data_IF_481525259650
#
_entry.id   IF_481525259650
#
_cell.length_a   1.000
_cell.length_b   1.000
_cell.length_c   1.000
_cell.angle_alpha   90.00
_cell.angle_beta   90.00
_cell.angle_gamma   90.00
#
_symmetry.space_group_name_H-M   'P 1'
#
loop_
_entity.id
_entity.type
_entity.pdbx_description
1 polymer ?
#
# COMPACT_ATOMS: atom_id res chain seq x y z
N UNK A 1 15.27 -15.78 15.17
CA UNK A 1 15.62 -14.77 14.43
C UNK A 1 15.63 -14.83 13.07
N UNK A 2 15.36 -14.31 12.15
CA UNK A 2 15.35 -13.93 10.34
C UNK A 2 17.05 -13.64 9.97
N UNK A 3 17.63 -14.09 9.15
CA UNK A 3 18.88 -14.27 8.74
C UNK A 3 19.33 -12.90 8.29
N UNK A 4 18.80 -12.00 8.17
CA UNK A 4 18.78 -10.64 8.21
C UNK A 4 19.30 -9.55 9.22
N UNK A 5 18.93 -10.47 10.16
CA UNK A 5 19.21 -9.91 11.86
C UNK A 5 20.63 -10.56 12.26
N UNK A 6 21.16 -11.36 11.75
CA UNK A 6 22.61 -12.27 12.22
C UNK A 6 23.94 -10.39 12.11
N UNK A 7 24.85 -10.76 12.96
CA UNK A 7 25.77 -10.13 12.83
C UNK A 7 26.43 -9.60 11.97
N UNK A 8 26.63 -10.87 10.55
CA UNK A 8 27.17 -11.15 9.81
C UNK A 8 26.55 -10.16 8.62
N UNK A 9 25.53 -9.67 8.62
CA UNK A 9 25.08 -8.95 7.78
C UNK A 9 24.58 -7.28 8.13
N UNK A 10 25.14 -7.06 9.48
CA UNK A 10 24.81 -5.84 10.05
C UNK A 10 26.29 -4.60 9.04
N UNK A 11 25.58 -4.29 8.14
CA UNK A 11 26.26 -3.70 6.73
C UNK A 11 26.79 -1.87 7.23
N UNK A 12 27.84 -1.78 7.87
CA UNK A 12 28.61 -0.74 8.47
C UNK A 12 28.65 0.43 7.40
N UNK A 13 28.02 1.41 7.20
CA UNK A 13 28.10 2.39 5.75
C UNK A 13 29.13 2.75 5.26
N UNK A 14 30.62 2.03 5.84
CA UNK A 14 31.72 2.21 5.05
C UNK A 14 32.56 0.84 4.83
N UNK A 15 32.15 -0.32 5.24
CA UNK A 15 32.99 -1.79 5.26
C UNK A 15 31.98 -2.72 4.01
N UNK A 16 31.03 -2.41 3.94
CA UNK A 16 30.41 -3.03 2.91
C UNK A 16 29.22 -2.71 2.51
N UNK A 17 29.16 -3.00 1.14
CA UNK A 17 28.11 -3.19 0.63
C UNK A 17 26.66 -3.51 0.94
N UNK A 18 25.77 -2.62 1.31
CA UNK A 18 24.61 -2.63 2.21
C UNK A 18 23.64 -3.63 1.45
N UNK A 19 23.93 -4.03 0.24
CA UNK A 19 23.21 -4.75 -0.61
C UNK A 19 23.96 -5.53 -1.52
N UNK A 20 24.08 -7.09 -0.67
CA UNK A 20 24.45 -7.60 -1.66
C UNK A 20 23.47 -8.98 -2.30
N UNK A 21 23.88 -9.86 -2.95
CA UNK A 21 23.27 -11.05 -3.98
C UNK A 21 22.06 -11.68 -2.94
N UNK A 22 22.98 -11.83 -1.62
CA UNK A 22 22.20 -12.81 -0.53
C UNK A 22 21.10 -11.46 0.61
N UNK A 23 21.25 -10.59 0.24
CA UNK A 23 20.38 -9.43 1.31
C UNK A 23 19.51 -8.78 0.22
N UNK A 24 19.82 -9.21 -1.01
CA UNK A 24 18.93 -8.28 -1.86
C UNK A 24 17.33 -9.50 -1.94
N UNK A 25 16.29 -9.13 -1.74
CA UNK A 25 14.85 -10.03 -2.24
C UNK A 25 15.10 -10.00 -3.13
N UNK A 26 15.76 -11.01 -3.78
CA UNK A 26 15.94 -11.43 -5.35
C UNK A 26 14.98 -11.91 -5.82
N UNK A 27 13.95 -12.81 -5.49
CA UNK A 27 12.76 -14.03 -5.53
C UNK A 27 11.21 -12.94 -5.93
N UNK A 28 11.49 -12.12 -4.92
CA UNK A 28 10.26 -11.49 -5.49
C UNK A 28 10.17 -10.34 -6.22
N UNK A 29 9.45 -9.98 -7.03
CA UNK A 29 9.09 -8.83 -8.09
C UNK A 29 8.66 -7.76 -6.90
N UNK A 30 9.69 -6.86 -7.22
CA UNK A 30 9.36 -5.48 -7.10
C UNK A 30 8.08 -4.89 -7.20
N UNK A 31 7.14 -4.53 -5.98
CA UNK A 31 6.04 -3.66 -5.94
C UNK A 31 5.45 -3.03 -7.54
N UNK A 32 6.17 -2.07 -8.22
CA UNK A 32 5.97 -1.71 -9.31
C UNK A 32 6.12 -2.59 -10.69
N UNK A 33 6.92 -3.51 -10.64
CA UNK A 33 7.24 -4.73 -11.26
C UNK A 33 6.04 -5.60 -11.45
N UNK A 34 5.37 -5.70 -9.99
CA UNK A 34 4.26 -6.49 -10.01
C UNK A 34 2.50 -5.82 -10.37
N UNK A 35 2.98 -4.33 -10.69
CA UNK A 35 1.86 -3.60 -11.04
C UNK A 35 2.07 -3.51 -12.39
N UNK A 36 3.14 -3.58 -13.09
CA UNK A 36 3.56 -3.32 -14.99
C UNK A 36 2.73 -4.85 -15.24
N UNK A 37 3.09 -6.15 -14.47
CA UNK A 37 2.13 -7.18 -15.03
C UNK A 37 1.06 -7.43 -14.81
N UNK A 38 0.56 -7.32 -14.03
CA UNK A 38 -0.86 -7.20 -13.70
C UNK A 38 -2.06 -7.19 -15.17
N UNK A 39 -1.47 -6.11 -15.62
CA UNK A 39 -2.31 -5.53 -16.79
C UNK A 39 -2.59 -6.68 -17.99
N UNK A 40 -1.31 -8.11 -18.04
CA UNK A 40 -1.11 -8.78 -18.16
C UNK A 40 -1.39 -9.98 -18.20
N UNK A 41 -2.21 -10.32 -16.69
CA UNK A 41 -2.84 -10.78 -16.50
C UNK A 41 -4.76 -10.99 -16.90
N UNK A 42 -4.57 -9.49 -16.78
CA UNK A 42 -6.16 -9.47 -17.16
C UNK A 42 -6.71 -9.61 -18.58
N UNK A 43 -5.52 -9.20 -19.39
CA UNK A 43 -5.53 -9.56 -21.12
C UNK A 43 -6.15 -11.17 -21.25
N UNK A 44 -5.42 -12.01 -20.49
CA UNK A 44 -5.24 -13.36 -20.69
C UNK A 44 -6.67 -14.19 -20.11
N UNK A 45 -7.91 -13.58 -19.46
CA UNK A 45 -9.46 -14.16 -19.44
C UNK A 45 -9.75 -14.22 -20.68
N UNK A 46 -9.96 -15.71 -21.18
CA UNK A 46 -10.54 -15.86 -22.46
C UNK A 46 -12.10 -15.50 -22.13
N UNK A 47 -12.64 -14.99 -23.50
CA UNK A 47 -13.75 -14.47 -23.80
C UNK A 47 -14.39 -16.20 -24.17
N UNK A 48 -15.22 -16.66 -23.13
CA UNK A 48 -16.29 -17.59 -23.14
C UNK A 48 -16.28 -18.87 -22.44
N UNK A 49 -17.03 -18.62 -20.94
CA UNK A 49 -16.83 -19.62 -19.67
C UNK A 49 -19.03 -19.62 -19.16
N UNK A 50 -19.58 -19.81 -20.48
CA UNK A 50 -21.35 -19.84 -19.79
C UNK A 50 -21.25 -20.80 -18.78
N UNK A 51 -21.14 -20.85 -17.90
CA UNK A 51 -22.47 -21.84 -16.77
C UNK A 51 -22.79 -20.80 -15.57
N UNK A 52 -23.92 -20.90 -14.67
CA UNK A 52 -23.79 -20.63 -13.77
C UNK A 52 -23.67 -21.42 -12.62
N UNK A 53 -23.63 -22.86 -12.88
CA UNK A 53 -23.39 -23.92 -11.46
C UNK A 53 -22.28 -23.78 -10.62
N UNK A 54 -21.15 -22.86 -11.24
CA UNK A 54 -20.14 -22.82 -9.79
C UNK A 54 -20.01 -21.66 -10.12
N UNK A 55 -20.39 -20.48 -8.55
CA UNK A 55 -19.94 -19.50 -8.25
C UNK A 55 -17.92 -19.68 -8.70
N UNK A 56 -17.87 -19.29 -9.49
CA UNK A 56 -16.15 -18.61 -9.30
C UNK A 56 -15.68 -17.79 -8.23
N UNK A 57 -14.63 -17.19 -7.84
CA UNK A 57 -14.31 -16.56 -6.82
C UNK A 57 -14.81 -15.05 -7.00
N UNK A 58 -15.98 -14.79 -6.33
CA UNK A 58 -16.38 -14.02 -6.38
C UNK A 58 -15.58 -12.45 -6.37
N UNK A 59 -16.36 -11.48 -7.30
CA UNK A 59 -14.90 -10.47 -7.79
C UNK A 59 -14.85 -9.48 -6.33
N UNK A 60 -13.98 -10.47 -5.56
CA UNK A 60 -13.75 -9.39 -4.37
C UNK A 60 -13.02 -8.48 -4.68
N UNK A 61 -13.34 -7.34 -5.06
CA UNK A 61 -12.70 -5.78 -5.42
C UNK A 61 -11.89 -5.35 -3.77
N UNK A 62 -10.77 -6.13 -4.50
CA UNK A 62 -9.43 -5.55 -3.21
C UNK A 62 -9.48 -4.39 -2.82
N UNK A 63 -9.77 -4.08 -1.78
CA UNK A 63 -9.33 -2.78 -1.29
C UNK A 63 -7.74 -2.32 -0.82
N UNK A 64 -7.18 -1.32 -1.28
CA UNK A 64 -5.73 -1.04 -0.77
C UNK A 64 -5.71 0.12 0.01
N UNK A 65 -5.10 0.06 1.03
CA UNK A 65 -4.59 1.47 1.94
C UNK A 65 -3.35 1.62 2.12
N UNK A 66 -2.99 2.66 2.04
CA UNK A 66 -1.44 2.85 2.42
C UNK A 66 -1.07 4.31 3.38
N UNK A 67 -0.14 3.86 3.96
CA UNK A 67 0.08 4.83 4.80
C UNK A 67 1.67 5.35 4.61
N UNK A 68 2.10 6.49 4.05
CA UNK A 68 3.19 7.18 3.57
C UNK A 68 3.59 8.23 4.22
N UNK A 69 5.14 8.63 4.79
CA UNK A 69 5.35 9.91 5.21
C UNK A 69 6.27 10.57 4.05
N UNK A 70 6.08 11.95 4.18
CA UNK A 70 6.57 13.11 3.36
C UNK A 70 8.41 13.08 3.36
N UNK A 71 9.08 12.52 4.38
CA UNK A 71 10.50 12.46 4.74
C UNK A 71 11.01 11.20 4.99
N UNK A 72 10.22 10.27 3.58
CA UNK A 72 10.53 8.79 3.35
C UNK A 72 10.99 8.57 2.06
N UNK A 73 12.18 7.97 1.61
CA UNK A 73 13.20 7.56 0.86
C UNK A 73 12.20 6.72 0.02
N UNK A 74 10.78 6.02 0.72
CA UNK A 74 9.89 5.16 -0.19
C UNK A 74 8.71 5.84 -0.48
N UNK A 75 8.59 7.22 -0.05
CA UNK A 75 7.03 8.29 -0.31
C UNK A 75 6.57 7.77 -1.97
N UNK A 76 7.30 8.36 -3.13
CA UNK A 76 7.62 8.42 -4.29
C UNK A 76 6.66 7.20 -5.04
N UNK A 77 7.46 6.14 -4.43
CA UNK A 77 6.98 4.45 -5.33
C UNK A 77 6.12 4.32 -4.41
N UNK A 78 5.75 4.25 -3.39
CA UNK A 78 4.28 4.07 -2.58
C UNK A 78 3.07 4.89 -3.39
N UNK A 79 3.54 6.17 -3.64
CA UNK A 79 2.08 6.79 -4.47
C UNK A 79 2.19 6.68 -5.87
N UNK A 80 3.18 6.03 -6.36
CA UNK A 80 3.17 5.51 -7.96
C UNK A 80 2.19 3.86 -7.26
N UNK A 81 2.54 3.47 -6.49
CA UNK A 81 2.30 2.37 -6.36
C UNK A 81 0.41 2.40 -6.29
N UNK A 82 0.14 3.42 -5.23
CA UNK A 82 -1.33 3.38 -5.42
C UNK A 82 -2.08 3.91 -6.54
N UNK A 83 -1.27 5.13 -7.20
CA UNK A 83 -1.68 5.44 -8.15
C UNK A 83 -1.90 4.34 -9.16
N UNK A 84 -1.10 4.04 -9.84
CA UNK A 84 -1.31 2.54 -10.67
C UNK A 84 -2.18 1.44 -10.53
N UNK A 85 -2.42 1.29 -8.85
CA UNK A 85 -3.70 0.11 -8.51
C UNK A 85 -5.12 0.74 -9.32
N UNK A 86 -5.37 2.40 -8.71
CA UNK A 86 -6.51 2.96 -8.85
C UNK A 86 -6.71 3.31 -10.33
N UNK A 87 -5.58 3.82 -11.34
CA UNK A 87 -5.55 3.49 -12.80
C UNK A 87 -6.34 2.20 -13.39
N UNK A 88 -6.34 1.20 -12.74
CA UNK A 88 -6.55 -0.50 -12.86
C UNK A 88 -7.68 -0.93 -12.23
N UNK A 89 -8.62 0.40 -11.49
CA UNK A 89 -10.01 0.25 -11.07
C UNK A 89 -10.20 -0.15 -9.56
N UNK A 90 -8.83 -0.62 -8.93
CA UNK A 90 -8.81 -1.10 -7.42
C UNK A 90 -9.11 0.11 -6.77
N UNK A 91 -9.74 0.11 -5.77
CA UNK A 91 -10.19 0.72 -4.75
C UNK A 91 -8.90 1.18 -3.49
N UNK A 92 -8.34 2.46 -3.39
CA UNK A 92 -7.44 2.67 -2.83
C UNK A 92 -7.62 3.72 -2.15
N UNK A 93 -7.39 4.26 -0.70
CA UNK A 93 -7.17 5.35 0.05
C UNK A 93 -6.04 5.29 0.28
N UNK A 94 -4.80 6.74 0.58
CA UNK A 94 -3.37 6.84 1.00
C UNK A 94 -3.30 7.62 2.11
N UNK A 95 -2.95 7.62 3.17
CA UNK A 95 -3.05 8.59 4.32
C UNK A 95 -1.47 9.30 4.13
N UNK A 96 -0.83 10.59 4.20
CA UNK A 96 0.25 10.89 4.53
C UNK A 96 0.18 11.52 5.44
N UNK A 97 1.56 11.16 6.44
CA UNK A 97 1.86 11.74 7.60
C UNK A 97 3.19 12.58 7.18
N UNK A 98 3.25 14.20 7.09
CA UNK A 98 3.61 15.12 6.72
C UNK A 98 4.85 15.80 7.70
N UNK A 99 5.94 15.69 6.98
CA UNK A 99 7.39 16.06 7.73
C UNK A 99 7.91 14.82 8.61
N UNK A 100 7.23 13.81 8.84
CA UNK A 100 7.75 12.82 9.47
C UNK A 100 8.22 11.62 8.96
N UNK A 101 9.42 10.87 9.18
CA UNK A 101 10.02 9.81 8.49
C UNK A 101 9.42 8.43 8.86
N UNK A 102 10.19 8.07 7.73
CA UNK A 102 10.08 6.37 7.80
C UNK A 102 9.60 5.55 8.80
N UNK A 103 8.74 4.95 9.59
CA UNK A 103 8.10 4.42 10.82
C UNK A 103 8.44 4.87 11.62
N UNK A 104 8.15 6.13 11.76
CA UNK A 104 8.25 7.37 13.25
C UNK A 104 7.74 6.69 14.43
N UNK A 105 5.79 6.28 14.13
CA UNK A 105 5.43 5.35 14.67
C UNK A 105 5.86 4.79 15.70
N UNK A 106 6.56 3.87 15.32
CA UNK A 106 7.44 2.70 15.63
C UNK A 106 8.22 2.97 16.61
N UNK A 107 9.27 4.38 16.95
CA UNK A 107 10.51 5.00 17.39
C UNK A 107 9.89 5.97 18.15
N UNK A 108 8.57 6.53 17.99
CA UNK A 108 8.72 7.93 18.63
C UNK A 108 7.01 7.99 19.56
N UNK A 109 6.75 6.53 19.97
CA UNK A 109 5.66 5.60 20.29
C UNK A 109 4.91 6.98 21.30
N UNK A 110 5.89 7.62 21.93
CA UNK A 110 5.21 8.41 23.12
C UNK A 110 4.99 10.14 23.21
N UNK A 111 5.28 10.30 21.08
CA UNK A 111 4.81 11.18 20.54
C UNK A 111 3.37 11.34 20.34
N UNK A 112 2.52 12.17 20.28
CA UNK A 112 0.96 12.07 19.87
C UNK A 112 0.83 12.03 18.84
N UNK A 113 1.75 12.44 17.77
CA UNK A 113 1.50 12.13 16.46
C UNK A 113 1.77 10.86 15.80
N UNK A 114 2.97 10.08 16.66
CA UNK A 114 2.70 8.80 16.28
C UNK A 114 1.78 7.73 16.79
N UNK A 115 1.04 8.29 18.43
CA UNK A 115 -0.21 7.35 18.51
C UNK A 115 -1.31 7.95 17.08
N UNK A 116 -1.66 9.04 17.29
CA UNK A 116 -2.40 9.55 15.56
C UNK A 116 -2.01 8.57 14.31
N UNK A 117 -0.64 8.62 13.90
CA UNK A 117 -0.63 7.78 12.82
C UNK A 117 -0.80 6.52 13.10
N UNK A 118 -0.83 5.84 14.25
CA UNK A 118 -0.88 4.07 14.18
C UNK A 118 -3.04 4.53 14.30
N UNK A 119 -3.36 4.92 14.82
CA UNK A 119 -5.06 4.93 14.92
C UNK A 119 -5.41 5.18 13.17
N UNK A 120 -4.82 6.34 12.75
CA UNK A 120 -4.91 6.12 11.20
C UNK A 120 -4.96 4.66 10.82
N UNK A 121 -3.83 4.10 11.12
CA UNK A 121 -3.42 2.99 10.02
C UNK A 121 -4.66 1.81 10.58
N UNK A 122 -4.88 1.76 11.53
CA UNK A 122 -6.07 1.02 12.32
C UNK A 122 -7.48 1.40 11.39
N UNK A 123 -7.84 2.23 11.57
CA UNK A 123 -8.90 2.80 10.64
C UNK A 123 -8.73 2.68 9.15
N UNK A 124 -7.50 2.61 8.64
CA UNK A 124 -7.12 2.52 7.03
C UNK A 124 -7.42 0.58 6.91
N UNK A 125 -6.68 -0.22 7.67
CA UNK A 125 -7.29 -1.30 8.17
C UNK A 125 -8.90 -1.72 8.00
N UNK A 126 -9.34 -1.17 9.09
CA UNK A 126 -11.13 -1.49 9.31
C UNK A 126 -11.43 -1.23 7.68
N UNK A 127 -11.21 -0.11 6.87
CA UNK A 127 -11.45 0.15 6.05
C UNK A 127 -11.18 -1.01 4.60
N UNK A 128 -10.60 -1.17 4.55
CA UNK A 128 -10.16 -2.52 3.77
C UNK A 128 -10.66 -3.46 4.22
N UNK A 129 -11.11 -3.73 5.38
CA UNK A 129 -12.02 -5.28 5.57
C UNK A 129 -13.21 -4.83 5.78
N UNK A 130 -13.83 -3.50 5.43
CA UNK A 130 -14.92 -3.32 5.77
C UNK A 130 -15.98 -4.08 4.19
N UNK A 131 -16.22 -5.17 4.40
CA UNK A 131 -17.20 -6.21 3.31
C UNK A 131 -18.62 -5.51 2.53
N UNK A 132 -18.88 -3.91 3.12
CA UNK A 132 -19.82 -3.60 2.60
C UNK A 132 -19.96 -3.13 0.98
N UNK A 133 -20.55 -3.87 0.35
CA UNK A 133 -21.34 -4.24 -0.79
C UNK A 133 -22.74 -3.47 -0.50
N UNK A 134 -22.44 -2.44 0.21
CA UNK A 134 -23.63 -0.86 -0.76
C UNK A 134 -24.01 -0.94 -2.21
N UNK A 135 -25.09 -1.62 -2.79
CA UNK A 135 -25.31 -1.77 -3.90
C UNK A 135 -25.01 0.18 -4.82
N UNK A 136 -24.03 0.05 -4.98
CA UNK A 136 -24.02 1.80 -5.58
C UNK A 136 -25.09 1.66 -6.73
N UNK A 137 -26.49 2.63 -6.27
CA UNK A 137 -27.27 3.53 -7.21
C UNK A 137 -26.21 4.38 -7.83
N UNK A 138 -25.92 4.47 -8.89
CA UNK A 138 -25.19 4.76 -9.52
C UNK A 138 -25.15 6.76 -9.70
N UNK A 139 -25.86 7.39 -8.68
CA UNK A 139 -25.99 8.89 -8.31
C UNK A 139 -24.86 9.14 -7.22
N UNK A 140 -24.24 8.42 -6.98
CA UNK A 140 -23.33 8.34 -5.51
C UNK A 140 -21.65 8.57 -6.30
N UNK A 141 -21.68 8.59 -7.68
CA UNK A 141 -20.24 8.36 -8.23
C UNK A 141 -20.23 9.72 -8.89
N UNK A 142 -21.32 10.56 -9.05
CA UNK A 142 -21.26 11.72 -9.61
C UNK A 142 -21.00 12.88 -9.24
N UNK A 143 -21.26 13.30 -7.79
CA UNK A 143 -21.08 14.64 -6.92
C UNK A 143 -20.09 14.23 -5.94
N UNK A 144 -19.29 13.00 -5.53
CA UNK A 144 -18.17 13.10 -4.58
C UNK A 144 -16.51 12.67 -5.12
N UNK A 145 -15.89 13.44 -5.52
CA UNK A 145 -14.33 13.42 -5.07
C UNK A 145 -13.71 12.87 -4.23
N UNK A 146 -13.94 11.40 -3.27
CA UNK A 146 -13.80 10.85 -2.48
C UNK A 146 -12.29 11.03 -2.65
N UNK A 147 -11.50 12.24 -1.48
CA UNK A 147 -10.57 12.54 -1.35
C UNK A 147 -9.38 11.03 -0.88
N UNK A 148 -9.21 10.22 -1.95
CA UNK A 148 -8.33 9.36 -1.99
C UNK A 148 -6.74 9.62 -1.35
N UNK A 149 -6.73 10.42 -1.60
CA UNK A 149 -5.12 10.59 -0.52
C UNK A 149 -6.17 11.84 0.63
N UNK A 150 -5.82 11.36 2.13
CA UNK A 150 -5.66 12.20 3.23
C UNK A 150 -4.76 12.61 3.63
N UNK A 151 -4.02 13.75 3.69
CA UNK A 151 -3.04 14.76 4.69
C UNK A 151 -3.05 14.76 6.23
N UNK A 152 -1.74 14.73 6.56
CA UNK A 152 -1.74 15.00 7.67
C UNK A 152 -1.73 16.67 8.20
N UNK A 153 -1.86 17.18 9.22
CA UNK A 153 -1.38 18.25 9.45
C UNK A 153 -0.28 18.27 9.08
N UNK A 154 0.63 19.63 9.16
CA UNK A 154 2.19 20.05 8.98
C UNK A 154 3.06 19.62 10.53
N UNK A 155 4.06 19.22 10.49
CA UNK A 155 4.80 19.53 11.85
C UNK A 155 5.40 20.61 12.50
N UNK A 156 4.25 21.18 12.97
CA UNK A 156 4.85 22.63 13.47
C UNK A 156 5.76 22.26 14.95
N UNK A 157 6.79 22.45 14.42
CA UNK A 157 7.93 22.39 15.49
C UNK A 157 8.20 23.65 16.15
#
# INVERSE_FOLDING_TARGET
>A
MHASMKEEFYTGILDKAAVTKENRVREYKMPLEILAEMSKLEISKPVGASKPENAGPENIKMKWFFQLCTNDIYYSDGLCLGLGLRERGYEVKIRVEVGWPHTFWLKGMILDAAQQAEMELVKGAKWVLDEADVVDDGESRANGEMDWVEWSEDIRL
#
